data_IF_186008341567
#
_entry.id   IF_186008341567
#
_cell.length_a   1.000
_cell.length_b   1.000
_cell.length_c   1.000
_cell.angle_alpha   90.00
_cell.angle_beta   90.00
_cell.angle_gamma   90.00
#
_symmetry.space_group_name_H-M   'P 1'
#
loop_
_entity.id
_entity.type
_entity.pdbx_description
1 polymer ?
#
# COMPACT_ATOMS: atom_id res chain seq x y z
N UNK A 1 13.61 1.09 -11.33
CA UNK A 1 13.08 1.18 -10.69
C UNK A 1 13.27 1.62 -9.43
N UNK A 2 13.72 3.05 -8.94
CA UNK A 2 13.98 3.49 -7.56
C UNK A 2 13.55 3.11 -6.20
N UNK A 3 12.48 2.95 -6.50
CA UNK A 3 11.72 2.27 -5.06
C UNK A 3 11.48 1.23 -4.64
N UNK A 4 12.15 0.22 -5.03
CA UNK A 4 12.66 -1.27 -4.48
C UNK A 4 11.30 -2.08 -4.41
N UNK A 5 10.57 -1.96 -5.51
CA UNK A 5 9.02 -2.72 -5.51
C UNK A 5 8.51 -3.39 -7.20
N UNK A 6 7.91 -4.04 -7.82
CA UNK A 6 7.99 -4.68 -8.68
C UNK A 6 6.33 -4.79 -8.59
N UNK A 7 5.96 -4.16 -9.84
CA UNK A 7 4.12 -4.22 -10.69
C UNK A 7 3.84 -5.48 -11.30
N UNK A 8 2.98 -6.18 -10.87
CA UNK A 8 2.10 -6.78 -12.28
C UNK A 8 1.35 -6.11 -12.71
N UNK A 9 1.08 -6.52 -14.16
CA UNK A 9 0.62 -5.24 -15.16
C UNK A 9 -0.51 -5.82 -15.24
N UNK A 10 -1.74 -5.59 -14.44
CA UNK A 10 -3.30 -6.16 -14.17
C UNK A 10 -4.23 -5.10 -14.35
N UNK A 11 -5.13 -5.41 -14.78
CA UNK A 11 -6.44 -4.25 -14.21
C UNK A 11 -7.22 -4.49 -12.78
N UNK A 12 -6.79 -4.06 -11.88
CA UNK A 12 -5.66 -2.66 -11.40
C UNK A 12 -4.58 -3.98 -11.17
N UNK A 13 -3.27 -2.86 -11.25
CA UNK A 13 -1.92 -2.97 -11.21
C UNK A 13 -1.70 -3.87 -9.64
N UNK A 14 -1.37 -4.61 -9.82
CA UNK A 14 -0.47 -5.22 -8.36
C UNK A 14 0.44 -5.95 -7.83
N UNK A 15 1.11 -5.62 -6.35
CA UNK A 15 2.01 -5.78 -6.20
C UNK A 15 2.64 -7.06 -6.39
N UNK A 16 3.64 -6.91 -6.99
CA UNK A 16 4.05 -8.62 -7.32
C UNK A 16 5.31 -8.76 -6.34
N UNK A 17 6.09 -7.98 -5.98
CA UNK A 17 7.17 -8.06 -4.80
C UNK A 17 7.86 -6.87 -4.69
N UNK A 18 8.20 -6.68 -3.60
CA UNK A 18 8.76 -5.72 -2.36
C UNK A 18 10.10 -6.03 -2.31
N UNK A 19 11.01 -5.33 -2.55
CA UNK A 19 12.77 -6.14 -2.33
C UNK A 19 12.76 -5.13 -0.67
N UNK A 20 13.53 -6.37 0.10
CA UNK A 20 14.13 -5.80 1.23
C UNK A 20 14.52 -4.33 1.52
N UNK A 21 14.71 -3.41 2.83
CA UNK A 21 15.31 -2.52 3.02
C UNK A 21 15.22 -1.33 1.76
N UNK A 22 14.10 -1.47 0.78
CA UNK A 22 13.46 -0.54 -0.15
C UNK A 22 12.34 0.39 0.80
N UNK A 23 12.29 1.84 0.41
CA UNK A 23 11.33 2.64 0.87
C UNK A 23 10.11 2.24 0.69
N UNK A 24 9.78 0.93 -0.30
CA UNK A 24 8.63 0.66 -0.18
C UNK A 24 8.19 -0.49 0.66
N UNK A 25 9.41 -1.03 1.21
CA UNK A 25 8.80 -2.13 2.66
C UNK A 25 8.38 -1.11 3.84
N UNK A 26 9.52 0.01 3.85
CA UNK A 26 9.54 0.93 5.27
C UNK A 26 8.02 1.54 5.05
N UNK A 27 7.84 1.77 3.94
CA UNK A 27 6.02 2.57 4.01
C UNK A 27 5.18 1.29 4.43
N UNK A 28 5.13 -0.07 4.13
CA UNK A 28 4.55 -1.15 4.58
C UNK A 28 4.03 -1.54 3.69
N UNK A 29 4.23 -1.21 2.06
CA UNK A 29 3.87 -1.86 1.05
C UNK A 29 4.13 -3.50 0.93
N UNK A 30 2.60 -4.14 0.40
CA UNK A 30 2.99 -5.77 0.78
C UNK A 30 2.38 -6.38 -0.87
N UNK A 31 3.31 -7.58 -0.70
CA UNK A 31 2.95 -8.28 -1.92
C UNK A 31 1.36 -8.94 -1.91
N UNK A 32 1.09 -8.45 -3.04
CA UNK A 32 -0.90 -8.76 -2.92
C UNK A 32 -1.94 -7.27 -2.84
N UNK A 33 -1.09 -6.31 -2.59
CA UNK A 33 -1.95 -5.14 -2.80
C UNK A 33 -2.21 -4.34 -4.26
N UNK A 34 -3.42 -4.47 -4.30
CA UNK A 34 -3.59 -3.75 -5.33
C UNK A 34 -3.53 -2.00 -5.37
N UNK A 35 -3.23 -1.42 -6.69
CA UNK A 35 -3.13 0.22 -7.04
C UNK A 35 -3.69 0.19 -7.69
N UNK A 36 -4.75 1.29 -6.41
CA UNK A 36 -5.72 2.13 -7.12
C UNK A 36 -5.30 3.69 -7.80
N UNK A 37 -4.72 4.01 -6.87
CA UNK A 37 -4.06 5.45 -7.17
C UNK A 37 -2.36 5.68 -7.20
N UNK A 38 -2.21 6.18 -8.00
CA UNK A 38 -0.31 6.81 -7.96
C UNK A 38 -0.25 8.24 -7.61
N UNK A 39 0.21 8.78 -6.37
CA UNK A 39 0.03 9.94 -5.82
C UNK A 39 -1.68 10.73 -5.54
N UNK A 40 -1.78 11.27 -6.78
CA UNK A 40 -3.19 12.18 -7.04
C UNK A 40 -4.62 11.69 -8.38
N UNK A 41 -3.62 10.71 -9.19
CA UNK A 41 -3.82 10.07 -10.26
C UNK A 41 -4.08 8.61 -10.05
N UNK A 42 -5.78 8.59 -10.62
CA UNK A 42 -6.35 6.85 -10.87
C UNK A 42 -5.52 6.28 -11.68
N UNK A 43 -5.21 5.21 -11.64
CA UNK A 43 -4.31 4.18 -12.08
C UNK A 43 -5.22 2.90 -12.28
N UNK A 44 -6.32 2.68 -12.02
CA UNK A 44 -7.23 1.29 -12.19
C UNK A 44 -7.00 0.94 -14.01
N UNK A 45 -7.24 1.62 -14.22
CA UNK A 45 -8.07 1.72 -15.75
C UNK A 45 -6.79 2.02 -16.62
N UNK A 46 -5.44 2.56 -16.18
CA UNK A 46 -4.58 3.53 -17.16
C UNK A 46 -3.69 2.45 -17.53
N UNK A 47 -2.82 3.02 -18.86
CA UNK A 47 -2.04 2.00 -19.50
C UNK A 47 -0.60 1.76 -18.65
N UNK A 48 0.04 0.90 -18.98
CA UNK A 48 1.17 0.85 -17.69
C UNK A 48 2.09 2.04 -18.26
N UNK A 49 2.12 2.95 -19.27
CA UNK A 49 3.09 3.66 -20.07
C UNK A 49 2.75 5.00 -18.88
N UNK A 50 1.40 4.86 -18.68
CA UNK A 50 1.12 5.94 -17.53
C UNK A 50 1.63 6.03 -16.33
N UNK A 51 1.45 4.60 -16.05
CA UNK A 51 1.60 4.93 -14.36
C UNK A 51 3.22 4.48 -14.66
N UNK A 52 4.06 4.12 -15.00
CA UNK A 52 5.70 4.07 -15.25
C UNK A 52 5.95 5.56 -15.11
N UNK A 53 4.94 6.52 -15.77
CA UNK A 53 5.51 8.01 -15.87
C UNK A 53 5.14 8.58 -14.43
N UNK A 54 4.36 8.15 -14.04
CA UNK A 54 3.60 8.75 -13.04
C UNK A 54 4.53 8.78 -11.81
N UNK A 55 5.22 7.06 -11.54
CA UNK A 55 6.12 6.49 -10.63
C UNK A 55 7.79 7.40 -11.07
N UNK A 56 7.55 7.32 -12.15
CA UNK A 56 9.13 7.89 -12.30
C UNK A 56 9.09 9.62 -12.40
N UNK A 57 7.94 10.50 -12.66
CA UNK A 57 8.32 11.72 -12.19
C UNK A 57 7.88 11.68 -10.62
N UNK A 58 7.50 10.88 -9.89
CA UNK A 58 7.68 10.73 -9.00
C UNK A 58 9.19 10.64 -8.12
N UNK A 59 10.10 11.59 -7.89
CA UNK A 59 11.40 11.36 -7.53
C UNK A 59 11.92 11.24 -6.21
N UNK A 60 11.03 12.55 -5.56
CA UNK A 60 10.89 12.68 -4.23
C UNK A 60 10.29 11.80 -3.14
N UNK A 61 9.05 11.86 -3.22
CA UNK A 61 7.86 11.03 -2.80
C UNK A 61 6.57 10.33 -4.20
N UNK A 62 6.70 9.10 -3.64
CA UNK A 62 5.77 8.38 -4.54
C UNK A 62 4.70 8.38 -3.17
N UNK A 63 3.64 8.34 -3.57
CA UNK A 63 2.11 8.06 -2.99
C UNK A 63 1.30 6.87 -3.61
N UNK A 64 1.11 5.63 -3.38
CA UNK A 64 0.49 5.03 -4.06
C UNK A 64 -1.42 4.82 -2.73
N UNK A 65 -2.05 4.76 -3.56
CA UNK A 65 -3.18 4.29 -2.59
C UNK A 65 -3.42 2.35 -3.17
N UNK A 66 -3.58 1.63 -1.60
CA UNK A 66 -3.62 0.63 -2.20
C UNK A 66 -4.59 0.06 -1.77
N UNK A 67 -5.64 -0.93 -2.14
CA UNK A 67 -6.77 -2.28 -1.91
C UNK A 67 -5.97 -2.99 -1.40
N UNK A 68 -6.00 -4.08 -0.42
CA UNK A 68 -5.89 -4.81 0.42
C UNK A 68 -7.09 -5.69 1.01
N UNK A 69 -7.28 -6.53 0.30
CA UNK A 69 -8.36 -7.03 0.89
C UNK A 69 -7.72 -7.76 1.65
N UNK A 70 -8.68 -7.89 2.61
CA UNK A 70 -8.17 -8.41 4.79
C UNK A 70 -8.20 -9.78 5.10
N UNK A 71 -8.57 -11.19 3.77
CA UNK A 71 -8.44 -11.98 3.56
C UNK A 71 -7.62 -12.91 2.73
N UNK A 72 -6.03 -12.18 2.74
CA UNK A 72 -4.83 -13.33 2.85
C UNK A 72 -3.72 -12.94 3.02
N UNK A 73 -3.14 -13.82 4.27
CA UNK A 73 -1.62 -13.58 4.69
C UNK A 73 -1.79 -12.66 6.04
N UNK A 74 -2.69 -13.25 6.55
CA UNK A 74 -2.09 -13.18 8.22
C UNK A 74 -1.11 -14.29 8.68
N UNK A 75 0.10 -13.56 8.38
CA UNK A 75 1.62 -14.71 8.70
C UNK A 75 2.23 -13.59 9.49
N UNK A 76 1.95 -12.98 10.85
CA UNK A 76 2.10 -12.47 12.05
C UNK A 76 2.59 -13.81 13.11
N UNK A 77 3.21 -14.46 13.41
CA UNK A 77 3.20 -15.39 14.48
C UNK A 77 3.71 -14.54 15.25
N UNK A 78 2.67 -13.68 16.46
CA UNK A 78 3.04 -13.96 17.75
C UNK A 78 2.55 -13.78 18.51
N UNK A 79 1.65 -14.96 19.26
CA UNK A 79 0.81 -14.96 20.21
C UNK A 79 1.50 -14.47 21.66
N UNK A 80 0.29 -14.11 22.28
CA UNK A 80 0.73 -13.89 24.00
C UNK A 80 0.54 -12.54 24.20
N UNK A 81 -0.65 -12.39 25.05
CA UNK A 81 -1.19 -11.65 26.33
C UNK A 81 -1.07 -10.39 26.32
N UNK A 82 -1.83 -9.38 26.90
CA UNK A 82 -2.87 -9.77 28.24
C UNK A 82 -3.99 -8.42 28.21
N UNK A 83 -4.98 -8.71 28.76
CA UNK A 83 -5.80 -7.58 29.47
C UNK A 83 -7.21 -6.83 28.61
N UNK A 84 -8.21 -6.77 28.91
CA UNK A 84 -9.21 -6.57 29.19
C UNK A 84 -8.87 -4.80 30.19
N UNK A 85 -9.74 -3.88 29.26
CA UNK A 85 -10.18 -2.72 29.68
C UNK A 85 -11.54 -2.60 29.16
N UNK A 86 -12.65 -2.54 29.58
CA UNK A 86 -13.74 -1.37 29.17
C UNK A 86 -14.07 -0.52 29.52
N UNK A 87 -13.35 0.84 28.96
CA UNK A 87 -13.88 1.88 28.89
C UNK A 87 -14.17 2.95 27.82
N UNK A 88 -15.16 3.22 27.04
CA UNK A 88 -16.23 4.13 26.58
C UNK A 88 -15.49 5.38 26.09
N UNK A 89 -15.12 5.35 25.06
CA UNK A 89 -14.93 6.69 24.46
C UNK A 89 -15.65 7.11 23.00
N UNK A 90 -16.80 7.62 23.10
CA UNK A 90 -17.47 7.83 22.18
C UNK A 90 -17.14 9.16 21.23
N UNK A 91 -16.87 9.16 19.70
CA UNK A 91 -16.93 9.87 18.70
C UNK A 91 -16.03 9.18 17.48
N UNK A 92 -17.27 8.76 16.61
CA UNK A 92 -17.36 9.09 14.88
C UNK A 92 -15.93 9.07 14.23
N UNK A 93 -15.33 7.72 13.94
CA UNK A 93 -14.76 7.28 13.06
C UNK A 93 -15.30 6.35 11.65
N UNK A 94 -15.73 7.62 11.19
CA UNK A 94 -16.48 6.50 9.42
C UNK A 94 -15.30 5.90 9.01
N UNK A 95 -15.45 4.41 9.45
CA UNK A 95 -14.41 3.21 9.20
C UNK A 95 -14.95 2.89 7.29
N UNK A 96 -14.21 3.95 6.42
CA UNK A 96 -13.73 3.65 5.24
C UNK A 96 -12.61 2.89 5.02
N UNK A 97 -12.80 1.96 6.07
CA UNK A 97 -10.97 1.51 6.25
C UNK A 97 -10.56 0.17 5.31
N UNK A 98 -10.88 -0.19 3.65
CA UNK A 98 -10.80 -0.79 3.04
C UNK A 98 -9.91 -0.15 2.11
N UNK A 99 -9.14 1.34 2.20
CA UNK A 99 -8.11 1.77 1.22
C UNK A 99 -6.92 2.24 2.17
N UNK A 100 -5.61 1.54 1.97
CA UNK A 100 -4.20 1.55 2.59
C UNK A 100 -3.66 2.82 1.90
N UNK A 101 -3.55 3.71 2.43
CA UNK A 101 -2.57 5.08 1.65
C UNK A 101 -0.96 4.62 2.24
N UNK A 102 -0.43 4.39 1.01
CA UNK A 102 1.22 4.14 1.39
C UNK A 102 2.12 4.71 0.52
N UNK A 103 3.02 5.94 1.35
CA UNK A 103 3.69 7.29 0.86
C UNK A 103 5.41 6.29 1.15
N UNK A 104 5.65 6.60 0.19
CA UNK A 104 7.30 6.07 -0.08
C UNK A 104 8.33 7.36 0.00
N UNK A 105 8.93 7.68 0.73
CA UNK A 105 10.30 8.77 0.80
C UNK A 105 11.41 8.49 -0.41
N UNK A 106 12.41 9.12 -1.00
CA UNK A 106 13.29 8.52 -1.73
C UNK A 106 14.68 8.79 -0.89
N UNK A 107 15.14 8.22 -0.32
CA UNK A 107 16.18 8.29 0.74
C UNK A 107 17.52 8.24 -0.30
#
# INVERSE_FOLDING_TARGET
VPWGFSLSWGRPPRVERVDPGSPAERAGLRVGDHVVFVDTSNVVIRPREEILNLIQSATTQLILEVYRRAGGHANAHRPSLTNVSLQQQQQQQLDHSNGHHVAFTAE
#
